data_IF_861825677606
#
_entry.id   IF_861825677606
#
_cell.length_a   1.000
_cell.length_b   1.000
_cell.length_c   1.000
_cell.angle_alpha   90.00
_cell.angle_beta   90.00
_cell.angle_gamma   90.00
#
_symmetry.space_group_name_H-M   'P 1'
#
loop_
_entity.id
_entity.type
_entity.pdbx_description
1 polymer ?
#
# COMPACT_ATOMS: atom_id res chain seq x y z
N UNK A 1 -3.83 -11.63 24.76
CA UNK A 1 -4.16 -11.17 23.90
C UNK A 1 -3.90 -11.72 22.43
N UNK A 2 -4.77 -11.64 21.90
CA UNK A 2 -4.60 -12.57 20.32
C UNK A 2 -4.55 -11.76 19.69
N UNK A 3 -3.55 -12.37 18.40
CA UNK A 3 -2.78 -11.85 17.45
C UNK A 3 -2.95 -12.51 16.44
N UNK A 4 -3.89 -12.52 15.09
CA UNK A 4 -4.49 -13.39 14.09
C UNK A 4 -4.00 -12.51 12.61
N UNK A 5 -3.26 -13.40 11.69
CA UNK A 5 -2.84 -13.60 10.52
C UNK A 5 -3.72 -14.15 9.60
N UNK A 6 -4.05 -13.09 8.78
CA UNK A 6 -5.22 -12.89 7.73
C UNK A 6 -4.85 -12.70 6.48
N UNK A 7 -5.72 -13.00 4.86
CA UNK A 7 -5.58 -12.98 3.85
C UNK A 7 -6.01 -11.17 3.36
N UNK A 8 -4.77 -10.17 3.00
CA UNK A 8 -5.10 -9.17 2.95
C UNK A 8 -6.18 -8.56 1.98
N UNK A 9 -6.35 -9.61 1.20
CA UNK A 9 -7.43 -9.64 0.13
C UNK A 9 -8.46 -9.83 0.68
N UNK A 10 -8.69 -11.52 1.27
CA UNK A 10 -10.33 -11.57 1.24
C UNK A 10 -10.72 -11.32 2.91
N UNK A 11 -9.81 -11.03 3.95
CA UNK A 11 -10.28 -11.08 5.42
C UNK A 11 -10.47 -12.26 5.37
N UNK A 12 -9.88 -13.38 5.38
CA UNK A 12 -9.75 -14.51 5.87
C UNK A 12 -9.02 -15.04 7.10
N UNK A 13 -9.17 -15.54 7.83
CA UNK A 13 -8.31 -15.73 8.99
C UNK A 13 -7.53 -17.19 9.15
N UNK A 14 -5.96 -17.15 8.78
CA UNK A 14 -5.68 -18.37 8.69
C UNK A 14 -4.55 -19.03 9.95
N UNK A 15 -4.42 -18.07 10.78
CA UNK A 15 -3.55 -18.42 12.23
C UNK A 15 -3.59 -17.44 13.03
N UNK A 16 -3.89 -17.80 14.70
CA UNK A 16 -4.58 -17.00 15.55
C UNK A 16 -3.67 -17.09 17.04
N UNK A 17 -2.86 -16.21 17.06
CA UNK A 17 -1.78 -16.65 18.32
C UNK A 17 -2.02 -15.96 20.04
N UNK A 18 -2.22 -16.85 20.73
CA UNK A 18 -2.46 -16.53 22.01
C UNK A 18 -1.35 -15.90 23.23
N UNK A 19 -1.17 -14.73 22.72
CA UNK A 19 0.42 -13.91 23.07
C UNK A 19 0.01 -13.23 24.34
N UNK A 20 1.22 -13.74 25.12
CA UNK A 20 1.35 -12.78 26.35
C UNK A 20 2.28 -11.93 26.75
N UNK A 21 1.72 -10.56 27.32
CA UNK A 21 2.79 -9.46 27.17
C UNK A 21 2.82 -9.12 26.43
N UNK A 22 2.04 -9.21 25.14
CA UNK A 22 1.50 -7.84 24.12
C UNK A 22 2.38 -8.56 22.81
N UNK A 23 2.11 -7.81 21.99
CA UNK A 23 3.14 -8.38 20.41
C UNK A 23 4.73 -8.00 20.25
N UNK A 24 5.04 -8.87 19.75
CA UNK A 24 6.70 -9.08 19.44
C UNK A 24 6.45 -9.24 18.23
N UNK A 25 7.96 -9.09 17.49
CA UNK A 25 8.65 -9.46 16.39
C UNK A 25 9.01 -10.67 16.01
N UNK A 26 9.25 -11.03 17.19
CA UNK A 26 8.99 -13.21 17.11
C UNK A 26 7.80 -14.06 16.56
N UNK A 27 6.93 -13.28 16.94
CA UNK A 27 5.49 -13.74 16.35
C UNK A 27 5.39 -13.56 14.61
N UNK A 28 5.97 -11.81 14.10
CA UNK A 28 6.03 -11.72 12.88
C UNK A 28 7.02 -12.91 11.96
N UNK A 29 8.86 -12.43 12.90
CA UNK A 29 8.98 -13.94 12.22
C UNK A 29 8.45 -15.48 12.06
N UNK A 30 7.73 -15.55 13.05
CA UNK A 30 6.53 -17.32 13.02
C UNK A 30 6.30 -17.22 11.86
N UNK A 31 5.54 -15.87 11.26
CA UNK A 31 4.46 -16.05 10.11
C UNK A 31 5.13 -15.82 8.57
N UNK A 32 6.13 -15.18 9.26
CA UNK A 32 7.31 -15.37 7.70
C UNK A 32 7.76 -16.49 7.66
N UNK A 33 7.95 -17.43 8.64
CA UNK A 33 8.57 -18.89 8.28
C UNK A 33 7.34 -19.69 8.07
N UNK A 34 6.17 -19.59 8.62
CA UNK A 34 4.66 -20.64 8.14
C UNK A 34 4.34 -19.96 6.69
N UNK A 35 4.49 -18.58 6.82
CA UNK A 35 3.88 -18.51 5.37
C UNK A 35 4.80 -18.43 3.98
N UNK A 36 6.04 -18.94 4.38
CA UNK A 36 7.20 -19.25 3.26
C UNK A 36 6.68 -20.55 3.00
N UNK A 37 6.39 -21.67 4.02
CA UNK A 37 6.40 -22.86 4.00
C UNK A 37 5.12 -23.32 3.17
N UNK A 38 4.12 -22.63 3.93
CA UNK A 38 2.49 -22.56 3.89
C UNK A 38 2.11 -22.64 1.60
N UNK A 39 2.86 -21.30 1.73
CA UNK A 39 3.09 -20.95 0.64
C UNK A 39 4.15 -20.79 -0.81
N UNK A 40 4.92 -21.98 -0.38
CA UNK A 40 6.56 -22.44 -1.25
C UNK A 40 6.45 -21.94 -2.79
N UNK A 41 5.48 -22.24 -3.38
CA UNK A 41 5.36 -21.99 -4.98
C UNK A 41 4.78 -20.67 -5.01
N UNK A 42 4.44 -19.79 -4.24
CA UNK A 42 4.30 -18.27 -4.77
C UNK A 42 4.63 -17.46 -4.02
N UNK A 43 4.69 -16.43 -4.26
CA UNK A 43 5.65 -14.99 -3.46
C UNK A 43 4.49 -14.84 -2.18
N UNK A 44 4.96 -14.28 -1.52
CA UNK A 44 4.49 -13.97 -0.22
C UNK A 44 4.51 -12.51 0.01
N UNK A 45 3.21 -11.89 0.29
CA UNK A 45 3.25 -10.89 0.57
C UNK A 45 2.21 -10.34 2.21
N UNK A 46 3.25 -9.56 2.76
CA UNK A 46 3.18 -9.45 4.44
C UNK A 46 2.50 -8.22 4.43
N UNK A 47 1.99 -7.69 4.95
CA UNK A 47 1.21 -6.48 5.60
C UNK A 47 1.45 -6.67 7.18
N UNK A 48 1.89 -5.27 7.55
CA UNK A 48 2.11 -5.51 9.28
C UNK A 48 2.42 -4.05 9.43
N UNK A 49 2.23 -3.69 10.35
CA UNK A 49 2.04 -2.17 10.99
C UNK A 49 2.91 -1.94 10.86
N UNK A 50 3.91 -2.59 11.99
CA UNK A 50 5.92 -1.95 12.11
C UNK A 50 6.28 -2.76 10.82
N UNK A 51 6.58 -3.11 9.23
CA UNK A 51 6.89 -3.63 8.68
C UNK A 51 8.11 -2.90 8.31
N UNK A 52 8.18 -1.66 8.72
CA UNK A 52 9.88 -0.79 8.66
C UNK A 52 11.00 -1.50 9.81
N UNK A 53 10.45 -1.89 10.87
CA UNK A 53 10.74 -2.26 12.15
C UNK A 53 11.23 -3.72 11.55
N UNK A 54 10.19 -4.73 11.36
CA UNK A 54 10.66 -5.80 10.73
C UNK A 54 11.74 -6.06 9.71
N UNK A 55 11.46 -5.20 8.96
CA UNK A 55 12.56 -5.61 7.76
C UNK A 55 13.86 -5.73 7.91
N UNK A 56 13.64 -4.38 9.40
CA UNK A 56 15.41 -3.75 10.19
C UNK A 56 15.82 -5.20 10.88
N UNK A 57 14.66 -6.22 11.16
CA UNK A 57 14.89 -6.64 12.00
C UNK A 57 15.57 -8.24 11.70
N UNK A 58 14.59 -8.49 10.31
CA UNK A 58 15.02 -9.23 9.81
C UNK A 58 16.36 -9.00 8.77
N UNK A 59 17.19 -7.89 8.50
CA UNK A 59 18.17 -7.74 7.80
C UNK A 59 19.25 -7.88 9.13
N UNK A 60 19.25 -7.11 10.53
CA UNK A 60 19.62 -7.19 11.30
C UNK A 60 20.07 -9.11 12.24
N UNK A 61 19.25 -9.52 11.52
CA UNK A 61 19.61 -11.29 12.20
C UNK A 61 19.86 -11.90 10.90
N UNK A 62 20.05 -11.42 10.02
CA UNK A 62 20.52 -11.89 8.66
C UNK A 62 19.46 -12.65 7.93
N UNK A 63 18.30 -13.19 8.68
CA UNK A 63 17.42 -13.63 7.84
C UNK A 63 16.88 -13.58 6.79
N UNK A 64 16.63 -11.75 6.19
CA UNK A 64 16.19 -10.84 5.24
C UNK A 64 16.46 -11.67 4.15
N UNK A 65 18.02 -12.24 4.10
CA UNK A 65 18.42 -12.79 2.65
C UNK A 65 17.97 -14.09 2.34
N UNK A 66 18.06 -14.90 3.78
CA UNK A 66 17.41 -16.18 3.50
C UNK A 66 16.09 -16.04 2.67
N UNK A 67 15.01 -15.34 3.23
CA UNK A 67 13.97 -15.02 2.68
C UNK A 67 13.54 -15.01 1.46
N UNK A 68 14.23 -13.78 0.59
CA UNK A 68 14.10 -13.24 -0.59
C UNK A 68 15.04 -13.93 -1.78
N UNK A 69 15.96 -14.83 -1.27
CA UNK A 69 16.55 -15.89 -2.01
C UNK A 69 15.63 -17.33 -2.36
N UNK A 70 14.68 -17.66 -1.44
CA UNK A 70 13.76 -18.54 -1.46
C UNK A 70 12.62 -18.52 -2.65
N UNK A 71 11.88 -16.98 -1.80
CA UNK A 71 10.65 -16.82 -2.32
C UNK A 71 10.65 -15.50 -2.45
N UNK A 72 9.43 -14.60 -3.54
CA UNK A 72 9.78 -13.15 -3.72
C UNK A 72 8.75 -12.69 -2.65
N UNK A 73 9.07 -11.88 -1.54
CA UNK A 73 9.04 -11.19 -0.36
C UNK A 73 8.71 -9.96 -0.65
N UNK A 74 7.35 -9.49 -0.08
CA UNK A 74 7.40 -7.95 -0.48
C UNK A 74 6.77 -7.86 0.85
N UNK A 75 6.79 -7.11 1.80
CA UNK A 75 6.57 -5.97 2.76
C UNK A 75 5.78 -4.78 2.33
N UNK A 76 4.43 -4.92 3.25
CA UNK A 76 4.09 -3.39 2.85
C UNK A 76 3.24 -2.89 4.84
N UNK A 77 2.88 -1.65 4.71
CA UNK A 77 2.10 -0.76 6.05
C UNK A 77 0.91 -0.67 5.32
N UNK A 78 -0.20 -1.24 5.88
CA UNK A 78 -2.13 -1.28 5.20
C UNK A 78 -2.38 0.60 5.79
N UNK A 79 -3.08 0.63 4.82
CA UNK A 79 -3.09 1.74 4.03
C UNK A 79 -3.35 2.90 4.91
N UNK A 80 -4.31 2.14 6.32
CA UNK A 80 -4.14 4.17 7.54
C UNK A 80 -3.24 4.34 8.28
N UNK A 81 -2.44 2.74 8.39
CA UNK A 81 -1.52 3.16 9.25
C UNK A 81 -0.08 3.74 8.20
N UNK A 82 -0.04 3.64 6.84
CA UNK A 82 1.33 3.90 6.66
C UNK A 82 1.62 5.48 6.75
N UNK A 83 0.08 6.37 6.78
CA UNK A 83 -0.16 7.85 6.88
C UNK A 83 1.09 8.12 8.40
N UNK A 84 0.85 7.51 9.77
CA UNK A 84 1.14 7.67 10.75
C UNK A 84 2.52 7.47 11.01
N UNK A 85 3.47 6.73 9.82
CA UNK A 85 4.60 6.54 9.77
C UNK A 85 5.29 7.89 9.10
N UNK A 86 6.72 8.33 9.28
CA UNK A 86 7.88 9.18 8.17
C UNK A 86 7.40 8.80 7.33
N UNK A 87 7.70 9.94 5.92
CA UNK A 87 7.78 10.15 4.96
C UNK A 87 8.59 8.98 3.70
N UNK A 88 9.52 8.46 4.36
CA UNK A 88 10.47 7.46 3.94
C UNK A 88 9.52 6.10 3.76
N UNK A 89 9.15 5.71 4.85
CA UNK A 89 7.76 4.63 4.94
C UNK A 89 6.84 4.82 4.19
N UNK A 90 5.67 6.23 4.21
CA UNK A 90 4.96 6.19 3.16
C UNK A 90 5.41 5.81 1.56
N UNK A 91 6.68 6.13 1.13
CA UNK A 91 6.90 6.13 -0.07
C UNK A 91 7.51 4.37 -0.15
N UNK A 92 8.21 3.94 0.64
CA UNK A 92 8.64 2.73 0.57
C UNK A 92 7.87 1.46 0.71
N UNK A 93 6.66 1.87 1.75
CA UNK A 93 6.08 0.65 1.93
C UNK A 93 4.54 0.94 2.09
N UNK A 94 3.98 1.94 1.13
CA UNK A 94 2.88 2.25 0.91
C UNK A 94 2.17 1.03 0.20
N UNK A 95 1.18 0.81 0.20
CA UNK A 95 0.24 -0.39 -0.66
C UNK A 95 0.33 0.36 -2.05
N UNK A 96 -0.04 1.79 -2.52
CA UNK A 96 -0.92 2.23 -3.34
C UNK A 96 0.80 2.31 -4.13
N UNK A 97 2.11 2.28 -3.49
CA UNK A 97 3.11 2.50 -4.18
C UNK A 97 3.50 0.95 -4.31
N UNK A 98 3.75 0.03 -4.08
CA UNK A 98 4.00 -0.95 -3.85
C UNK A 98 3.81 -1.59 -5.67
N UNK A 99 4.44 -2.45 -6.39
CA UNK A 99 3.88 -3.54 -7.49
C UNK A 99 3.18 -4.42 -6.95
N UNK A 100 2.29 -5.05 -7.55
CA UNK A 100 1.89 -6.12 -7.55
C UNK A 100 0.49 -6.13 -6.47
N UNK A 101 0.42 -4.98 -5.58
CA UNK A 101 -0.77 -5.13 -4.91
C UNK A 101 -2.05 -4.49 -5.45
N UNK A 102 -2.28 -3.80 -6.24
CA UNK A 102 -3.11 -3.35 -7.12
C UNK A 102 -3.51 -2.30 -6.14
N UNK A 103 -4.52 -0.94 -6.65
CA UNK A 103 -5.19 -0.23 -6.18
C UNK A 103 -6.60 -0.64 -5.29
N UNK A 104 -6.95 -2.39 -5.30
CA UNK A 104 -7.82 -2.33 -4.49
C UNK A 104 -7.69 -2.82 -3.11
N UNK A 105 -6.24 -3.45 -2.79
CA UNK A 105 -6.10 -3.78 -1.85
C UNK A 105 -5.02 -2.70 -0.60
N UNK A 106 -5.95 -2.81 0.45
CA UNK A 106 -5.65 -1.56 1.36
C UNK A 106 -5.00 -2.15 2.51
N UNK A 107 -4.78 -3.65 2.84
CA UNK A 107 -3.82 -4.20 4.37
C UNK A 107 -5.10 -4.25 5.30
N UNK A 108 -5.92 -3.39 5.68
CA UNK A 108 -7.47 -3.29 6.52
C UNK A 108 -8.19 -4.34 6.60
N UNK A 109 -7.89 -5.86 5.84
CA UNK A 109 -8.47 -6.77 6.39
C UNK A 109 -8.40 -7.27 7.74
N UNK A 110 -7.82 -7.28 8.55
CA UNK A 110 -7.07 -6.97 10.30
C UNK A 110 -8.05 -6.36 11.13
N UNK A 111 -8.30 -5.08 10.37
CA UNK A 111 -9.30 -4.48 11.33
C UNK A 111 -10.55 -4.59 11.50
N UNK A 112 -10.98 -4.73 10.35
CA UNK A 112 -12.32 -5.70 10.02
C UNK A 112 -12.59 -6.85 10.18
N UNK A 113 -11.56 -7.44 11.03
CA UNK A 113 -11.72 -8.95 11.96
C UNK A 113 -12.17 -8.89 13.06
N UNK A 114 -10.72 -7.74 13.38
CA UNK A 114 -10.93 -7.18 15.24
C UNK A 114 -12.30 -6.35 15.23
N UNK A 115 -12.51 -5.58 14.10
CA UNK A 115 -13.90 -5.14 14.72
C UNK A 115 -15.27 -6.20 15.21
N UNK A 116 -15.30 -7.39 14.44
CA UNK A 116 -16.23 -7.81 14.17
C UNK A 116 -15.31 -8.84 15.60
N UNK A 117 -14.95 -9.40 16.14
CA UNK A 117 -14.60 -9.92 17.06
C UNK A 117 -14.85 -9.09 18.54
N UNK A 118 -14.46 -7.85 18.56
CA UNK A 118 -14.68 -7.36 19.43
C UNK A 118 -16.05 -6.87 20.11
N UNK A 119 -17.10 -7.33 19.34
CA UNK A 119 -18.80 -7.95 19.78
C UNK A 119 -18.87 -9.11 20.59
N UNK A 120 -17.50 -10.18 20.71
CA UNK A 120 -17.52 -10.62 21.88
C UNK A 120 -16.92 -10.60 23.06
N UNK A 121 -16.16 -9.36 23.37
CA UNK A 121 -15.52 -9.35 24.37
C UNK A 121 -16.31 -9.15 25.60
N UNK A 122 -17.44 -8.50 26.01
CA UNK A 122 -18.63 -9.12 26.91
C UNK A 122 -18.68 -10.47 26.94
N UNK A 123 -19.02 -11.23 25.79
CA UNK A 123 -19.74 -12.43 25.83
C UNK A 123 -18.48 -13.65 27.10
N UNK A 124 -16.99 -13.17 26.21
CA UNK A 124 -15.97 -14.24 26.61
C UNK A 124 -15.16 -13.58 27.90
N UNK A 125 -15.18 -12.45 28.44
CA UNK A 125 -14.68 -11.65 29.39
C UNK A 125 -15.00 -12.49 30.80
N UNK A 126 -15.71 -13.23 31.01
CA UNK A 126 -15.90 -13.95 32.34
C UNK A 126 -16.07 -15.53 32.38
N UNK A 127 -15.48 -15.90 31.44
CA UNK A 127 -15.12 -17.49 30.78
C UNK A 127 -14.07 -17.71 31.33
N UNK A 128 -13.40 -18.64 32.02
CA UNK A 128 -11.82 -19.96 31.85
C UNK A 128 -11.32 -19.44 30.79
N UNK A 129 -9.65 -19.38 30.86
CA UNK A 129 -8.59 -18.81 29.61
C UNK A 129 -9.12 -19.87 28.38
N UNK A 130 -9.25 -21.27 28.67
CA UNK A 130 -9.53 -22.56 28.01
C UNK A 130 -11.42 -22.03 26.99
N UNK A 131 -11.88 -21.86 27.91
CA UNK A 131 -13.27 -21.60 27.23
C UNK A 131 -13.52 -20.49 26.30
N UNK A 132 -12.70 -19.22 26.63
CA UNK A 132 -12.58 -18.40 25.64
C UNK A 132 -11.76 -18.51 24.34
N UNK A 133 -10.67 -19.07 24.86
CA UNK A 133 -9.92 -19.75 24.00
C UNK A 133 -10.62 -20.55 22.24
N UNK A 134 -11.13 -21.38 23.25
CA UNK A 134 -12.15 -22.30 22.01
C UNK A 134 -13.32 -21.54 21.31
N UNK A 135 -13.85 -20.51 22.12
CA UNK A 135 -15.26 -19.44 21.50
C UNK A 135 -14.71 -18.86 20.71
N UNK A 136 -13.32 -17.77 20.50
CA UNK A 136 -12.88 -17.15 19.64
C UNK A 136 -12.67 -18.07 18.16
N UNK A 137 -11.87 -19.26 18.65
CA UNK A 137 -11.94 -19.86 17.25
C UNK A 137 -13.01 -20.62 16.81
N UNK A 138 -14.27 -21.09 17.17
CA UNK A 138 -15.34 -21.19 16.90
C UNK A 138 -15.90 -19.97 15.85
N UNK A 139 -15.57 -18.73 16.87
CA UNK A 139 -15.94 -17.62 16.13
C UNK A 139 -15.45 -17.22 14.84
N UNK A 140 -13.62 -17.63 14.85
CA UNK A 140 -13.29 -17.31 13.74
C UNK A 140 -13.65 -17.95 12.55
N UNK A 141 -13.55 -19.46 12.82
CA UNK A 141 -14.05 -20.63 11.52
C UNK A 141 -15.70 -20.13 11.04
N UNK A 142 -16.33 -19.61 12.11
CA UNK A 142 -17.55 -19.02 11.59
C UNK A 142 -17.77 -17.72 10.80
N UNK A 143 -17.14 -16.92 10.73
CA UNK A 143 -16.36 -15.68 10.18
C UNK A 143 -16.13 -16.06 8.89
N UNK A 144 -15.32 -17.12 9.08
CA UNK A 144 -14.49 -17.70 7.94
C UNK A 144 -15.52 -18.14 6.86
N UNK A 145 -16.21 -19.21 7.26
CA UNK A 145 -17.32 -19.92 6.78
C UNK A 145 -18.47 -18.77 5.77
N UNK A 146 -18.59 -17.83 6.68
CA UNK A 146 -19.39 -16.58 6.18
C UNK A 146 -18.45 -15.70 4.92
N UNK A 147 -17.07 -15.53 5.06
CA UNK A 147 -16.31 -14.57 3.97
C UNK A 147 -16.22 -15.84 2.75
N UNK A 148 -16.07 -17.50 2.90
CA UNK A 148 -16.15 -18.35 1.93
C UNK A 148 -17.29 -18.09 0.86
N UNK A 149 -18.93 -18.46 1.61
CA UNK A 149 -20.13 -18.35 1.25
C UNK A 149 -20.03 -16.70 0.01
N UNK A 150 -19.74 -15.61 0.88
CA UNK A 150 -19.52 -14.59 0.27
C UNK A 150 -19.01 -14.26 -0.76
N UNK A 151 -17.48 -15.41 -0.87
CA UNK A 151 -16.81 -15.16 -2.02
C UNK A 151 -17.02 -15.69 -3.37
N UNK A 152 -18.00 -17.27 -3.07
CA UNK A 152 -18.47 -17.87 -4.24
C UNK A 152 -19.32 -16.59 -5.27
N UNK A 153 -20.15 -16.26 -4.25
CA UNK A 153 -21.40 -15.21 -4.88
C UNK A 153 -20.73 -14.31 -5.38
N UNK A 154 -19.69 -13.16 -5.16
CA UNK A 154 -18.91 -12.19 -5.39
C UNK A 154 -18.36 -12.91 -6.62
N UNK A 155 -17.28 -13.94 -6.61
CA UNK A 155 -16.39 -14.62 -7.97
C UNK A 155 -17.70 -14.68 -8.93
N UNK A 156 -19.23 -15.27 -9.01
CA UNK A 156 -19.89 -15.59 -9.71
C UNK A 156 -20.09 -14.09 -10.15
N UNK A 157 -20.72 -12.85 -9.47
CA UNK A 157 -21.53 -11.74 -10.11
C UNK A 157 -20.12 -11.28 -10.55
N UNK A 158 -18.68 -11.17 -10.65
CA UNK A 158 -17.72 -10.61 -11.16
C UNK A 158 -17.63 -11.95 -12.54
N UNK A 159 -17.54 -12.82 -12.92
CA UNK A 159 -18.02 -13.91 -13.62
C UNK A 159 -18.61 -13.54 -14.98
N UNK A 160 -20.11 -13.23 -14.50
CA UNK A 160 -21.19 -12.86 -15.16
C UNK A 160 -20.47 -11.41 -15.83
N UNK A 161 -20.51 -10.76 -14.87
CA UNK A 161 -19.87 -8.80 -15.19
C UNK A 161 -18.80 -8.84 -16.44
N UNK A 162 -18.36 -9.84 -16.18
CA UNK A 162 -17.06 -9.75 -17.06
C UNK A 162 -17.25 -10.84 -18.63
N UNK A 163 -17.97 -11.56 -18.66
CA UNK A 163 -18.64 -12.41 -19.97
C UNK A 163 -19.75 -11.48 -20.66
N UNK A 164 -20.85 -10.27 -19.31
CA UNK A 164 -21.30 -9.52 -20.36
C UNK A 164 -20.40 -8.51 -21.30
N UNK A 165 -19.31 -7.90 -20.61
CA UNK A 165 -18.64 -6.95 -20.99
C UNK A 165 -17.89 -7.59 -22.16
N UNK A 166 -17.80 -8.52 -21.78
CA UNK A 166 -16.65 -9.34 -23.24
C UNK A 166 -17.51 -9.26 -24.52
N UNK A 167 -18.38 -8.94 -24.77
CA UNK A 167 -19.07 -8.74 -26.38
C UNK A 167 -18.66 -7.27 -26.76
N UNK A 168 -18.45 -6.28 -25.86
CA UNK A 168 -18.30 -4.62 -26.01
C UNK A 168 -16.78 -4.75 -26.18
N UNK A 169 -16.15 -5.48 -25.24
CA UNK A 169 -14.60 -5.74 -25.68
C UNK A 169 -14.51 -6.16 -27.19
N UNK A 170 -14.77 -7.21 -27.34
CA UNK A 170 -14.75 -8.19 -28.89
C UNK A 170 -15.08 -7.76 -29.69
N UNK A 171 -15.90 -6.48 -30.08
CA UNK A 171 -16.63 -5.46 -30.58
C UNK A 171 -15.65 -4.21 -30.85
N UNK A 172 -14.79 -3.69 -30.12
CA UNK A 172 -14.21 -2.68 -29.77
C UNK A 172 -12.60 -3.27 -30.38
N UNK A 173 -12.42 -4.15 -30.18
CA UNK A 173 -10.79 -4.21 -30.61
C UNK A 173 -11.12 -5.22 -32.47
N UNK A 174 -12.53 -5.59 -32.29
CA UNK A 174 -12.32 -6.06 -33.64
C UNK A 174 -11.62 -6.87 -34.19
N UNK A 175 -10.99 -6.77 -34.82
CA UNK A 175 -9.49 -7.43 -36.03
C UNK A 175 -8.81 -7.89 -34.99
N UNK A 176 -8.54 -7.04 -34.10
CA UNK A 176 -7.51 -7.26 -33.24
C UNK A 176 -7.38 -8.55 -32.03
N UNK A 177 -9.01 -9.11 -31.80
CA UNK A 177 -9.27 -9.86 -30.89
C UNK A 177 -8.86 -11.20 -31.15
N UNK A 178 -8.51 -11.20 -33.05
CA UNK A 178 -7.78 -12.82 -32.81
C UNK A 178 -6.60 -12.63 -32.74
N UNK A 179 -5.83 -11.85 -32.64
CA UNK A 179 -4.11 -12.09 -32.00
C UNK A 179 -4.07 -11.93 -30.57
N UNK A 180 -4.80 -11.48 -29.76
CA UNK A 180 -5.36 -11.76 -28.47
C UNK A 180 -5.37 -13.15 -28.42
N UNK A 181 -6.54 -14.01 -28.48
CA UNK A 181 -7.14 -15.05 -28.34
C UNK A 181 -5.96 -16.44 -28.53
N UNK A 182 -5.35 -15.94 -29.68
CA UNK A 182 -4.09 -17.15 -29.89
C UNK A 182 -2.46 -16.40 -28.88
N UNK A 183 -2.65 -15.41 -28.35
CA UNK A 183 -1.43 -15.04 -27.46
C UNK A 183 -1.81 -15.65 -26.18
N UNK A 184 -0.02 -16.07 -25.34
CA UNK A 184 -0.32 -16.67 -24.47
C UNK A 184 -0.30 -15.37 -23.56
N UNK A 185 -0.88 -15.61 -21.83
CA UNK A 185 -0.81 -14.02 -21.10
C UNK A 185 0.67 -13.90 -20.71
N UNK A 186 1.74 -14.95 -20.51
CA UNK A 186 3.17 -14.46 -20.31
C UNK A 186 3.87 -13.72 -21.49
N UNK A 187 3.60 -14.28 -22.48
CA UNK A 187 3.63 -12.68 -23.60
C UNK A 187 3.53 -11.19 -23.84
N UNK A 188 1.88 -11.52 -23.26
CA UNK A 188 1.18 -10.26 -23.21
C UNK A 188 1.83 -9.37 -21.69
N UNK A 189 1.93 -10.05 -20.87
CA UNK A 189 2.98 -9.67 -19.57
C UNK A 189 4.48 -9.32 -19.94
N UNK A 190 4.63 -10.03 -20.29
CA UNK A 190 6.67 -9.55 -21.21
C UNK A 190 6.39 -7.95 -22.14
N UNK A 191 5.62 -8.22 -22.78
CA UNK A 191 5.30 -7.16 -23.60
C UNK A 191 4.96 -5.96 -23.01
N UNK A 192 4.46 -5.49 -22.12
CA UNK A 192 3.51 -4.65 -21.40
C UNK A 192 4.60 -4.22 -20.54
N UNK A 193 5.62 -5.35 -19.45
CA UNK A 193 6.23 -5.30 -18.91
C UNK A 193 7.64 -4.71 -19.97
N UNK A 194 8.07 -4.35 -20.59
CA UNK A 194 8.71 -4.42 -21.38
C UNK A 194 8.62 -3.07 -22.11
N UNK A 195 7.34 -2.82 -22.47
CA UNK A 195 7.12 -1.02 -23.22
C UNK A 195 7.23 -0.39 -21.49
N UNK A 196 6.28 -0.27 -19.98
CA UNK A 196 6.64 0.44 -19.19
C UNK A 196 8.16 0.28 -19.26
N UNK A 197 9.19 -0.60 -19.06
CA UNK A 197 10.64 -0.25 -18.77
C UNK A 197 11.11 0.56 -19.62
N UNK A 198 10.67 0.51 -21.10
CA UNK A 198 10.91 1.35 -22.32
C UNK A 198 10.86 2.96 -22.07
N UNK A 199 9.67 3.44 -21.19
CA UNK A 199 9.18 4.20 -20.85
C UNK A 199 9.58 4.96 -19.37
N UNK A 200 9.76 4.01 -18.50
CA UNK A 200 10.66 4.86 -17.36
C UNK A 200 12.10 5.05 -17.81
N UNK A 201 12.56 4.04 -18.72
CA UNK A 201 14.25 4.29 -19.46
C UNK A 201 14.16 5.33 -20.47
N UNK A 202 13.03 6.10 -20.94
CA UNK A 202 12.81 7.53 -21.79
C UNK A 202 12.94 8.32 -20.67
N UNK A 203 12.53 8.33 -19.81
CA UNK A 203 11.60 9.30 -18.53
C UNK A 203 12.76 9.73 -18.02
N UNK A 204 14.29 8.42 -17.85
CA UNK A 204 15.18 8.78 -17.23
C UNK A 204 16.20 9.11 -18.16
N UNK A 205 15.84 9.04 -19.56
CA UNK A 205 17.07 9.61 -20.54
C UNK A 205 16.93 10.88 -21.10
N UNK A 206 15.74 11.24 -20.99
CA UNK A 206 14.76 12.18 -20.98
C UNK A 206 15.51 13.50 -19.50
N UNK A 207 16.43 14.26 -19.94
CA UNK A 207 16.91 15.13 -18.83
C UNK A 207 15.74 15.23 -18.16
N UNK A 208 15.58 15.58 -17.00
CA UNK A 208 14.51 16.21 -16.21
C UNK A 208 14.96 17.66 -16.97
N UNK A 209 13.77 18.08 -17.34
CA UNK A 209 13.70 19.14 -18.05
C UNK A 209 13.87 20.36 -16.87
N UNK A 210 14.60 21.21 -17.20
CA UNK A 210 14.95 22.12 -15.95
C UNK A 210 13.61 22.85 -15.81
N UNK A 211 12.89 22.75 -16.72
CA UNK A 211 11.37 23.58 -16.37
C UNK A 211 10.48 22.60 -15.50
N UNK A 212 11.04 21.14 -15.87
CA UNK A 212 9.37 20.13 -14.86
C UNK A 212 10.73 20.01 -13.74
N UNK A 213 11.79 19.99 -13.62
CA UNK A 213 12.36 20.21 -12.37
C UNK A 213 12.08 21.97 -11.14
N UNK A 214 12.13 22.85 -11.97
CA UNK A 214 11.81 24.13 -11.84
C UNK A 214 10.10 23.84 -11.20
N UNK A 215 9.17 23.47 -12.26
CA UNK A 215 8.14 23.31 -11.74
C UNK A 215 7.81 22.67 -10.65
N UNK A 216 8.59 20.97 -10.07
CA UNK A 216 8.59 20.67 -9.09
C UNK A 216 8.78 21.60 -7.70
N UNK A 217 9.91 21.98 -7.90
CA UNK A 217 10.69 23.26 -7.00
C UNK A 217 9.13 24.51 -6.84
N UNK A 218 8.61 25.01 -7.68
CA UNK A 218 7.84 26.05 -7.39
C UNK A 218 6.64 25.51 -6.97
N UNK A 219 6.09 24.23 -7.40
CA UNK A 219 4.85 23.46 -6.46
C UNK A 219 5.02 23.26 -5.11
N UNK A 220 6.13 22.94 -4.72
CA UNK A 220 6.94 22.48 -3.54
C UNK A 220 6.95 23.65 -2.57
N UNK A 221 7.41 24.75 -3.05
CA UNK A 221 7.74 26.40 -2.63
C UNK A 221 6.35 26.99 -2.02
N UNK A 222 4.91 26.85 -3.17
CA UNK A 222 3.85 27.58 -3.14
C UNK A 222 3.09 26.09 -2.51
N UNK A 223 3.00 25.19 -2.17
CA UNK A 223 2.55 24.06 -0.63
C UNK A 223 3.00 24.53 0.46
N UNK A 224 3.95 25.28 0.68
CA UNK A 224 4.95 25.12 1.82
C UNK A 224 4.27 26.50 2.24
N UNK A 225 4.21 27.66 1.36
CA UNK A 225 3.58 29.17 1.58
C UNK A 225 2.12 28.49 2.21
N UNK A 226 0.91 28.29 1.43
CA UNK A 226 -0.43 27.48 1.98
C UNK A 226 -0.27 27.47 2.95
N UNK A 227 0.63 26.04 3.51
CA UNK A 227 0.84 25.30 5.06
C UNK A 227 1.39 26.60 5.72
N UNK A 228 1.92 27.04 5.68
CA UNK A 228 2.38 28.50 6.51
C UNK A 228 1.30 29.06 6.86
N UNK A 229 0.49 29.98 6.09
CA UNK A 229 -0.34 31.02 6.19
C UNK A 229 -1.53 30.30 6.96
N UNK A 230 -1.83 28.63 6.59
CA UNK A 230 -2.57 28.01 7.35
C UNK A 230 -2.43 28.13 8.41
N UNK A 231 -1.17 27.74 8.91
CA UNK A 231 -0.77 27.84 10.57
C UNK A 231 -0.74 28.94 11.24
N UNK A 232 -0.45 30.52 10.37
CA UNK A 232 -0.49 31.43 10.92
C UNK A 232 -2.25 32.29 10.98
N UNK A 233 -3.03 31.52 10.40
CA UNK A 233 -4.76 31.75 10.81
C UNK A 233 -4.66 31.02 11.46
N UNK A 234 -4.18 30.04 12.00
CA UNK A 234 -4.91 29.27 13.06
C UNK A 234 -4.47 29.44 14.81
N UNK A 235 -2.90 30.41 14.78
CA UNK A 235 -2.09 30.70 15.88
C UNK A 235 -1.62 32.20 15.34
N UNK A 236 -2.12 33.25 15.28
CA UNK A 236 -1.86 34.38 14.99
C UNK A 236 -1.36 34.95 16.28
N UNK A 237 0.20 35.80 16.66
CA UNK A 237 1.10 36.94 17.86
C UNK A 237 1.81 35.40 18.39
N UNK A 238 1.84 34.34 17.75
CA UNK A 238 3.32 33.54 18.91
C UNK A 238 4.30 33.55 18.08
N UNK A 239 5.35 33.76 18.97
CA UNK A 239 7.07 33.55 18.70
C UNK A 239 6.98 32.87 17.84
N UNK A 240 6.60 31.69 17.41
CA UNK A 240 6.49 30.73 16.27
C UNK A 240 5.90 31.32 14.96
N UNK A 241 4.61 32.02 15.25
CA UNK A 241 3.66 32.52 14.12
C UNK A 241 4.77 33.78 13.48
N UNK A 242 5.56 34.42 14.54
CA UNK A 242 6.42 35.32 14.54
C UNK A 242 7.64 34.97 13.10
N UNK A 243 8.48 33.80 13.62
CA UNK A 243 9.29 33.21 13.01
C UNK A 243 8.48 32.70 11.29
N UNK A 244 7.82 32.32 11.28
CA UNK A 244 7.07 31.42 10.46
C UNK A 244 6.47 32.52 9.07
N UNK A 245 6.09 33.55 9.66
CA UNK A 245 5.82 34.99 8.56
C UNK A 245 7.26 35.35 8.58
N UNK A 246 8.44 35.34 8.79
CA UNK A 246 9.83 35.77 8.40
C UNK A 246 9.68 34.97 7.14
N UNK A 247 9.83 33.36 7.76
CA UNK A 247 10.63 32.03 6.78
C UNK A 247 9.30 32.01 5.84
N UNK A 248 8.09 32.75 5.59
CA UNK A 248 7.32 32.68 4.10
C UNK A 248 7.34 33.80 3.72
N UNK A 249 8.11 35.02 3.90
CA UNK A 249 8.35 36.26 3.15
C UNK A 249 9.62 35.65 2.61
N UNK A 250 10.17 34.51 2.87
CA UNK A 250 11.78 34.58 2.30
C UNK A 250 11.11 33.39 1.21
N UNK A 251 10.43 32.44 1.58
CA UNK A 251 10.02 31.20 0.71
C UNK A 251 9.45 31.84 -0.62
N UNK A 252 8.67 32.99 -0.29
CA UNK A 252 7.81 33.80 -1.49
C UNK A 252 8.58 34.48 -2.31
N UNK A 253 10.13 34.72 -1.38
CA UNK A 253 11.23 35.35 -2.51
C UNK A 253 12.03 34.49 -3.51
N UNK A 254 11.85 33.22 -2.73
CA UNK A 254 12.61 32.20 -3.64
C UNK A 254 11.44 31.76 -4.45
N UNK A 255 10.02 31.60 -4.56
CA UNK A 255 9.39 31.13 -5.48
C UNK A 255 9.58 32.53 -6.42
N UNK A 256 8.88 33.24 -6.30
CA UNK A 256 9.20 34.12 -7.58
C UNK A 256 10.43 34.46 -8.16
N UNK A 257 11.56 34.12 -7.69
CA UNK A 257 13.13 33.59 -8.43
C UNK A 257 12.91 32.64 -9.21
N UNK A 258 12.13 31.71 -8.84
CA UNK A 258 11.95 30.04 -9.26
C UNK A 258 11.23 30.63 -10.63
N UNK A 259 10.21 31.18 -10.61
CA UNK A 259 9.21 31.71 -11.90
C UNK A 259 9.68 32.53 -12.37
N UNK A 260 10.73 33.51 -12.42
CA UNK A 260 11.19 34.18 -13.16
C UNK A 260 12.61 33.32 -14.05
N UNK A 261 13.31 32.42 -13.05
CA UNK A 261 14.21 31.38 -14.02
C UNK A 261 13.44 30.42 -15.31
N UNK A 262 11.95 29.78 -14.33
CA UNK A 262 10.81 29.20 -15.23
C UNK A 262 10.39 29.83 -16.20
N UNK A 263 9.84 31.35 -16.13
CA UNK A 263 9.40 32.09 -17.21
C UNK A 263 10.86 32.01 -18.36
N UNK A 264 11.78 33.07 -17.89
CA UNK A 264 12.76 32.64 -18.92
C UNK A 264 13.56 31.71 -20.14
N UNK A 265 12.93 30.87 -19.60
CA UNK A 265 13.13 29.38 -20.69
C UNK A 265 11.80 29.12 -21.51
N UNK A 266 10.98 29.73 -21.48
CA UNK A 266 9.94 29.86 -22.56
C UNK A 266 10.64 31.31 -23.55
N UNK A 267 10.62 30.46 -24.92
CA UNK A 267 11.54 31.24 -25.88
C UNK A 267 10.17 32.00 -26.62
N UNK A 268 9.82 32.73 -27.69
CA UNK A 268 8.72 32.83 -27.98
C UNK A 268 8.00 32.48 -29.56
N UNK A 269 8.74 30.81 -29.59
CA UNK A 269 8.23 29.78 -30.88
C UNK A 269 7.17 29.01 -30.32
N UNK A 270 6.27 28.97 -28.77
CA UNK A 270 5.38 28.22 -29.04
C UNK A 270 4.01 29.11 -28.32
N UNK A 271 3.42 29.54 -29.24
CA UNK A 271 2.06 29.18 -29.93
C UNK A 271 1.79 28.22 -31.03
#
# INVERSE_FOLDING_TARGET
MIVHVDCAAHAIVQRVYDVKGGERLMYADDVVAWGMDSFKKRGLVLGYDVACKELNHLDFYGLLRSIIDTILFILFIPAMHVYAHGKDCQSLFSPRFLMGLGLTMDGEGHERVNSWLARMIGLTQRETHENRRLDIVLFLEFYNWSKVRKLVAWTVKKLMAVFAGLAEVKAALGLQWRRLETTSYSVVVESVTGLRQRLVDRASKEPPSTKDDLRLQIDHLARSIVLMDKHLRGAPGTKMGNRLKKAMTSTFTDLYKKLDEFNGLCTPSCF
#
